data_IF_967607295185
#
_entry.id   IF_967607295185
#
_cell.length_a   1.000
_cell.length_b   1.000
_cell.length_c   1.000
_cell.angle_alpha   90.00
_cell.angle_beta   90.00
_cell.angle_gamma   90.00
#
_symmetry.space_group_name_H-M   'P 1'
#
loop_
_entity.id
_entity.type
_entity.pdbx_description
1 polymer ?
#
# COMPACT_ATOMS: atom_id res chain seq x y z
N UNK A 1 5.66 7.35 23.64
CA UNK A 1 5.27 6.11 24.12
C UNK A 1 4.86 6.71 25.56
N UNK A 2 3.44 7.29 25.97
CA UNK A 2 3.46 7.54 27.74
C UNK A 2 2.16 6.01 28.10
N UNK A 3 2.62 5.55 28.22
CA UNK A 3 1.86 4.02 28.77
C UNK A 3 1.11 4.65 30.06
N UNK A 4 -0.01 4.82 30.24
CA UNK A 4 -1.26 5.39 30.96
C UNK A 4 -1.48 4.01 31.77
N UNK A 5 -0.87 3.86 32.80
CA UNK A 5 -0.74 3.27 33.82
C UNK A 5 -1.46 3.17 35.41
N UNK A 6 -2.67 3.05 35.42
CA UNK A 6 -3.19 3.04 36.60
C UNK A 6 -4.45 3.93 36.87
N UNK A 7 -5.76 3.39 36.09
CA UNK A 7 -7.28 3.69 36.73
C UNK A 7 -7.74 2.04 36.66
N UNK A 8 -7.13 1.45 37.96
CA UNK A 8 -7.99 0.10 38.20
C UNK A 8 -8.99 1.11 39.35
N UNK A 9 -10.28 1.42 38.70
CA UNK A 9 -11.62 1.17 39.85
C UNK A 9 -12.28 -0.19 38.86
N UNK A 10 -11.54 -1.26 39.39
CA UNK A 10 -11.92 -2.38 38.91
C UNK A 10 -13.09 -2.67 40.15
N UNK A 11 -14.30 -2.19 39.82
CA UNK A 11 -16.15 -2.53 40.66
C UNK A 11 -16.24 -3.35 39.27
N UNK A 12 -16.26 -4.86 39.57
CA UNK A 12 -17.16 -5.30 38.77
C UNK A 12 -18.55 -4.97 37.88
N UNK A 13 -18.22 -5.63 36.54
CA UNK A 13 -19.47 -5.70 35.79
C UNK A 13 -20.55 -5.82 36.28
N UNK A 14 -20.60 -7.06 37.51
CA UNK A 14 -21.91 -7.28 38.35
C UNK A 14 -22.17 -6.29 39.29
N UNK A 15 -21.13 -5.50 40.17
CA UNK A 15 -21.83 -4.40 40.95
C UNK A 15 -21.84 -2.72 39.86
N UNK A 16 -21.42 -2.88 38.71
CA UNK A 16 -22.23 -1.30 38.16
C UNK A 16 -23.59 -1.83 37.09
N UNK A 17 -23.75 -3.21 37.26
CA UNK A 17 -24.80 -3.59 36.72
C UNK A 17 -26.03 -3.57 37.63
N UNK A 18 -25.42 -3.71 38.94
CA UNK A 18 -26.39 -3.81 40.30
C UNK A 18 -26.84 -2.41 41.07
N UNK A 19 -26.14 -1.67 40.64
CA UNK A 19 -26.63 0.07 41.23
C UNK A 19 -27.46 0.29 40.25
N UNK A 20 -28.81 0.52 40.98
CA UNK A 20 -30.04 0.98 40.10
C UNK A 20 -29.87 2.61 40.31
N UNK A 21 -28.76 3.19 41.22
CA UNK A 21 -28.61 4.08 41.33
C UNK A 21 -27.66 4.89 39.65
N UNK A 22 -27.34 3.82 39.10
CA UNK A 22 -26.43 4.31 37.03
C UNK A 22 -26.73 4.65 36.29
N UNK A 23 -28.78 3.94 36.09
CA UNK A 23 -29.18 3.98 34.90
C UNK A 23 -30.00 5.45 34.63
N UNK A 24 -30.33 5.62 33.70
CA UNK A 24 -31.54 6.76 33.70
C UNK A 24 -32.82 6.13 33.33
N UNK A 25 -32.75 4.70 33.04
CA UNK A 25 -33.87 4.29 32.93
C UNK A 25 -34.58 3.83 34.15
N UNK A 26 -35.99 4.00 34.34
CA UNK A 26 -36.39 3.70 35.61
C UNK A 26 -37.20 2.31 35.78
N UNK A 27 -36.08 1.37 36.55
CA UNK A 27 -36.75 0.37 36.98
C UNK A 27 -37.31 -0.32 37.70
N UNK A 28 -37.89 -1.08 38.13
CA UNK A 28 -39.11 -1.84 39.66
C UNK A 28 -37.69 -2.65 40.61
N UNK A 29 -38.32 -2.78 41.65
CA UNK A 29 -37.78 -3.77 42.44
C UNK A 29 -37.42 -4.76 42.34
N UNK A 30 -35.94 -5.64 42.30
CA UNK A 30 -35.49 -6.70 41.52
C UNK A 30 -36.49 -7.81 42.61
N UNK A 31 -36.45 -8.53 41.90
CA UNK A 31 -37.46 -10.16 42.32
C UNK A 31 -36.41 -11.14 42.19
N UNK A 32 -36.33 -12.29 42.75
CA UNK A 32 -35.68 -13.47 42.74
C UNK A 32 -36.24 -14.32 41.90
N UNK A 33 -35.89 -15.09 40.98
CA UNK A 33 -36.05 -16.09 40.65
C UNK A 33 -35.96 -17.42 41.18
N UNK A 34 -36.62 -17.96 42.07
CA UNK A 34 -36.84 -19.16 42.33
C UNK A 34 -36.61 -20.42 41.28
N UNK A 35 -35.28 -20.93 41.49
CA UNK A 35 -35.24 -22.26 40.41
C UNK A 35 -35.97 -23.20 41.48
N UNK A 36 -37.30 -23.21 41.13
CA UNK A 36 -38.29 -24.71 41.35
C UNK A 36 -38.49 -25.25 40.50
N UNK A 37 -37.72 -26.90 40.32
CA UNK A 37 -37.96 -27.46 39.11
C UNK A 37 -37.41 -27.37 38.01
N UNK A 38 -36.11 -28.10 38.30
CA UNK A 38 -35.67 -29.13 37.36
C UNK A 38 -36.79 -30.20 37.19
N UNK A 39 -36.87 -30.93 35.77
CA UNK A 39 -38.02 -31.61 35.50
C UNK A 39 -39.46 -30.79 34.92
N UNK A 40 -39.27 -30.30 33.71
CA UNK A 40 -40.68 -30.48 32.62
C UNK A 40 -40.32 -29.84 31.49
N UNK A 41 -40.13 -30.26 30.44
CA UNK A 41 -40.13 -30.99 29.59
C UNK A 41 -40.42 -29.43 28.59
N UNK A 42 -39.00 -28.94 27.80
CA UNK A 42 -39.33 -27.53 27.31
C UNK A 42 -39.79 -28.04 25.87
N UNK A 43 -41.19 -27.16 25.54
CA UNK A 43 -41.79 -27.02 24.49
C UNK A 43 -41.26 -25.39 23.55
N UNK A 44 -40.18 -25.11 22.76
CA UNK A 44 -39.86 -24.16 22.31
C UNK A 44 -40.85 -23.84 21.74
N UNK A 45 -40.56 -22.21 22.09
CA UNK A 45 -41.91 -21.19 20.97
C UNK A 45 -41.25 -20.47 20.01
N UNK A 46 -41.05 -20.63 19.32
CA UNK A 46 -40.04 -19.40 17.91
C UNK A 46 -41.78 -18.02 18.49
N UNK A 47 -40.80 -16.88 18.35
CA UNK A 47 -41.21 -15.45 17.84
C UNK A 47 -41.82 -15.83 16.89
N UNK A 48 -43.79 -15.61 16.59
CA UNK A 48 -44.38 -15.01 15.37
C UNK A 48 -44.80 -13.99 16.18
N UNK A 49 -45.27 -13.19 15.73
CA UNK A 49 -46.23 -12.02 15.81
C UNK A 49 -47.65 -12.71 15.77
N UNK A 50 -48.64 -12.06 16.64
CA UNK A 50 -49.99 -12.60 16.63
C UNK A 50 -50.68 -11.97 15.71
N UNK A 51 -51.42 -12.59 15.25
CA UNK A 51 -52.10 -12.48 13.79
C UNK A 51 -53.71 -12.06 14.46
N UNK A 52 -53.98 -10.86 14.27
CA UNK A 52 -55.69 -10.33 14.36
C UNK A 52 -56.62 -10.65 13.93
N UNK A 53 -57.64 -11.69 14.94
CA UNK A 53 -58.91 -12.15 14.22
C UNK A 53 -59.94 -12.07 14.57
N UNK A 54 -60.66 -11.73 14.46
CA UNK A 54 -61.96 -10.58 14.87
C UNK A 54 -62.62 -11.48 16.44
N UNK A 55 -63.71 -10.62 16.89
CA UNK A 55 -64.51 -11.05 17.71
C UNK A 55 -65.59 -9.91 18.01
N UNK A 56 -66.68 -10.68 18.19
CA UNK A 56 -67.99 -10.12 17.91
C UNK A 56 -68.55 -9.54 19.75
N UNK A 57 -69.27 -8.54 19.63
CA UNK A 57 -69.17 -8.01 21.04
C UNK A 57 -70.18 -8.82 22.18
N UNK A 58 -70.03 -9.35 22.84
CA UNK A 58 -71.25 -9.23 24.09
C UNK A 58 -71.34 -8.48 25.46
N UNK A 59 -72.17 -7.26 25.79
CA UNK A 59 -72.11 -6.35 26.55
C UNK A 59 -71.98 -6.28 27.96
N UNK A 60 -71.39 -5.46 28.77
CA UNK A 60 -72.10 -5.35 30.30
C UNK A 60 -70.69 -6.02 30.88
N UNK A 61 -69.94 -6.82 31.20
CA UNK A 61 -68.82 -6.98 31.53
C UNK A 61 -67.31 -6.73 31.47
N UNK A 62 -67.56 -6.13 29.97
CA UNK A 62 -66.01 -5.94 29.29
C UNK A 62 -64.96 -4.86 30.18
N UNK A 63 -65.31 -4.15 30.43
CA UNK A 63 -64.16 -2.89 30.94
C UNK A 63 -63.23 -3.16 31.93
N UNK A 64 -63.49 -3.92 33.08
CA UNK A 64 -62.29 -4.61 33.99
C UNK A 64 -61.51 -5.68 33.34
N UNK A 65 -62.26 -6.11 32.28
CA UNK A 65 -61.60 -7.35 31.94
C UNK A 65 -60.58 -6.83 30.54
N UNK A 66 -60.72 -5.73 29.84
CA UNK A 66 -60.31 -5.03 28.71
C UNK A 66 -59.40 -3.89 29.33
N UNK A 67 -59.11 -3.48 30.26
CA UNK A 67 -58.34 -3.12 31.07
C UNK A 67 -57.17 -3.82 31.46
N UNK A 68 -57.14 -5.19 32.73
CA UNK A 68 -56.17 -5.69 32.43
C UNK A 68 -55.31 -6.25 31.10
N UNK A 69 -56.20 -6.90 30.08
CA UNK A 69 -55.67 -7.28 28.66
C UNK A 69 -54.70 -6.56 28.55
N UNK A 70 -54.92 -4.88 28.39
CA UNK A 70 -54.14 -3.91 27.81
C UNK A 70 -53.03 -3.73 28.77
N UNK A 71 -53.43 -3.93 30.09
CA UNK A 71 -52.00 -3.62 30.88
C UNK A 71 -51.14 -4.80 30.85
N UNK A 72 -51.33 -6.05 30.50
CA UNK A 72 -50.95 -7.06 29.99
C UNK A 72 -50.24 -6.76 28.97
N UNK A 73 -50.79 -6.55 27.46
CA UNK A 73 -50.03 -6.11 26.05
C UNK A 73 -48.62 -5.24 26.96
N UNK A 74 -49.13 -3.83 26.98
CA UNK A 74 -48.23 -2.79 27.41
C UNK A 74 -46.78 -3.53 28.25
N UNK A 75 -46.98 -4.20 29.56
CA UNK A 75 -46.19 -5.13 29.86
C UNK A 75 -44.97 -6.60 28.88
N UNK A 76 -45.61 -6.64 28.51
CA UNK A 76 -45.04 -7.81 27.31
C UNK A 76 -44.13 -6.89 25.91
N UNK A 77 -45.42 -6.02 25.81
CA UNK A 77 -44.53 -4.99 24.42
C UNK A 77 -42.81 -4.45 25.38
N UNK A 78 -43.07 -3.84 26.42
CA UNK A 78 -41.92 -3.14 27.46
C UNK A 78 -41.17 -4.05 27.63
N UNK A 79 -40.87 -5.52 28.38
CA UNK A 79 -40.49 -5.85 28.73
C UNK A 79 -39.91 -6.86 27.00
N UNK A 80 -40.41 -6.81 25.64
CA UNK A 80 -39.67 -6.74 24.36
C UNK A 80 -38.70 -5.72 23.72
N UNK A 81 -39.12 -4.82 24.01
CA UNK A 81 -38.71 -3.40 23.71
C UNK A 81 -37.33 -3.35 24.40
N UNK A 82 -37.72 -3.20 26.06
CA UNK A 82 -36.43 -2.97 26.57
C UNK A 82 -36.38 -4.36 27.56
N UNK A 83 -35.70 -5.33 27.43
CA UNK A 83 -35.45 -6.49 28.45
C UNK A 83 -35.14 -6.38 30.01
N UNK A 84 -35.43 -7.00 30.82
CA UNK A 84 -35.68 -6.83 32.24
C UNK A 84 -33.97 -6.98 32.55
N UNK A 85 -33.27 -6.29 33.39
CA UNK A 85 -31.67 -6.40 33.72
C UNK A 85 -31.67 -7.82 34.68
N UNK A 86 -30.83 -8.80 34.25
CA UNK A 86 -30.54 -10.15 34.55
C UNK A 86 -29.21 -9.77 35.99
N UNK A 87 -29.04 -10.16 36.82
CA UNK A 87 -27.81 -10.13 37.73
C UNK A 87 -28.07 -11.55 38.84
N UNK A 88 -26.94 -11.97 39.06
CA UNK A 88 -26.69 -12.75 39.53
C UNK A 88 -26.25 -11.74 41.26
N UNK A 89 -26.49 -11.94 42.35
CA UNK A 89 -25.86 -11.91 43.89
C UNK A 89 -26.31 -12.88 44.96
N UNK A 90 -24.99 -13.30 45.34
CA UNK A 90 -24.87 -14.49 46.15
C UNK A 90 -25.47 -15.45 45.74
N UNK A 91 -24.92 -15.84 44.21
CA UNK A 91 -25.18 -17.29 43.91
C UNK A 91 -26.86 -17.66 43.63
N UNK A 92 -27.21 -16.19 43.74
CA UNK A 92 -29.12 -16.34 43.38
C UNK A 92 -29.18 -15.09 42.27
N UNK A 93 -30.08 -15.80 41.58
CA UNK A 93 -30.07 -14.88 39.91
C UNK A 93 -31.79 -13.69 40.48
N UNK A 94 -31.34 -12.68 40.06
CA UNK A 94 -32.43 -11.75 40.31
C UNK A 94 -32.75 -11.11 39.10
N UNK A 95 -34.12 -10.99 38.81
CA UNK A 95 -34.61 -9.99 37.56
C UNK A 95 -35.27 -8.69 37.80
N UNK A 96 -34.63 -7.88 37.35
CA UNK A 96 -35.21 -6.37 37.54
C UNK A 96 -36.60 -5.75 36.18
N UNK A 97 -37.53 -5.77 36.39
CA UNK A 97 -38.03 -5.21 35.05
C UNK A 97 -38.09 -4.17 35.18
N UNK A 98 -38.19 -3.47 33.86
CA UNK A 98 -38.63 -1.67 33.60
C UNK A 98 -39.76 -1.46 34.21
N UNK A 99 -40.19 -0.14 35.19
CA UNK A 99 -40.92 -0.03 35.66
C UNK A 99 -42.79 0.13 34.80
N UNK A 100 -43.60 0.08 34.93
CA UNK A 100 -44.87 0.65 34.61
C UNK A 100 -45.59 1.25 35.29
N UNK A 101 -44.95 1.98 35.56
CA UNK A 101 -45.14 3.67 36.21
C UNK A 101 -45.69 4.83 35.08
N UNK A 102 -46.51 5.22 34.71
CA UNK A 102 -46.71 6.23 33.49
C UNK A 102 -45.78 7.48 34.48
N UNK A 103 -45.61 8.24 33.78
CA UNK A 103 -44.67 9.57 34.14
C UNK A 103 -45.47 10.83 34.05
N UNK A 104 -45.26 11.34 35.50
CA UNK A 104 -45.40 12.65 35.55
C UNK A 104 -44.52 14.20 35.08
N UNK A 105 -45.12 14.87 34.55
CA UNK A 105 -44.52 15.94 34.24
C UNK A 105 -43.34 16.25 35.20
N UNK A 106 -43.61 16.21 36.61
CA UNK A 106 -41.87 15.72 37.83
C UNK A 106 -40.75 15.06 37.55
N UNK A 107 -41.71 14.15 36.68
CA UNK A 107 -40.78 12.98 36.37
C UNK A 107 -39.39 12.94 35.41
N UNK A 108 -39.93 14.25 34.36
CA UNK A 108 -39.61 14.39 33.13
C UNK A 108 -38.54 15.21 33.31
N UNK A 109 -38.92 16.37 34.25
CA UNK A 109 -37.83 17.22 35.01
C UNK A 109 -36.71 16.60 35.35
N UNK A 110 -37.21 15.67 36.68
CA UNK A 110 -36.32 14.95 36.96
C UNK A 110 -35.58 14.08 36.38
N UNK A 111 -35.48 13.87 35.16
CA UNK A 111 -35.07 12.91 34.37
C UNK A 111 -34.20 14.03 33.27
N UNK A 112 -34.11 15.21 32.91
CA UNK A 112 -33.35 15.98 32.74
C UNK A 112 -32.14 16.48 33.37
N UNK A 113 -32.48 16.70 34.45
CA UNK A 113 -31.94 16.97 35.26
C UNK A 113 -30.65 16.11 35.56
N UNK A 114 -30.86 14.95 35.97
CA UNK A 114 -30.55 13.98 36.07
C UNK A 114 -29.10 13.51 34.69
N UNK A 115 -29.72 13.41 33.70
CA UNK A 115 -28.74 13.82 32.79
C UNK A 115 -27.73 14.55 32.37
N UNK A 116 -28.07 15.92 32.75
CA UNK A 116 -27.47 16.79 32.73
C UNK A 116 -26.27 16.96 34.32
N UNK A 117 -26.84 16.16 35.08
CA UNK A 117 -25.86 16.21 36.38
C UNK A 117 -24.84 15.12 35.86
N UNK A 118 -25.33 13.83 35.29
CA UNK A 118 -24.13 12.55 35.00
C UNK A 118 -23.69 13.17 33.87
N UNK A 119 -23.78 14.19 32.59
CA UNK A 119 -22.78 14.17 31.68
C UNK A 119 -21.73 15.22 32.26
N UNK A 120 -22.06 16.17 33.29
CA UNK A 120 -21.29 16.60 34.05
C UNK A 120 -20.71 15.68 35.30
N UNK A 121 -20.79 14.89 35.88
CA UNK A 121 -20.12 14.15 36.54
C UNK A 121 -19.57 13.02 36.04
N UNK A 122 -19.28 12.56 34.71
CA UNK A 122 -18.81 11.81 34.09
C UNK A 122 -17.83 12.35 32.66
N UNK A 123 -17.69 13.69 33.29
CA UNK A 123 -17.08 15.00 32.15
C UNK A 123 -16.99 14.37 30.67
N UNK A 124 -18.43 14.24 30.52
CA UNK A 124 -18.53 14.36 28.98
C UNK A 124 -18.16 15.60 28.32
N UNK A 125 -17.50 15.94 27.54
CA UNK A 125 -16.84 15.72 26.43
C UNK A 125 -18.94 16.91 25.53
N UNK A 126 -18.27 18.14 25.41
CA UNK A 126 -19.49 19.16 24.43
C UNK A 126 -19.86 19.28 22.81
N UNK A 127 -18.61 19.25 22.73
CA UNK A 127 -18.45 19.07 21.14
C UNK A 127 -17.71 17.21 20.35
N UNK A 128 -17.95 17.21 19.30
CA UNK A 128 -17.35 16.24 18.33
C UNK A 128 -17.58 14.57 19.38
N UNK A 129 -17.35 13.55 18.78
CA UNK A 129 -17.82 12.24 19.20
C UNK A 129 -17.14 11.82 20.59
N UNK A 130 -17.96 11.13 21.70
CA UNK A 130 -17.98 11.19 23.07
C UNK A 130 -18.98 9.99 23.15
N UNK A 131 -17.94 8.94 23.81
CA UNK A 131 -18.62 7.54 23.96
C UNK A 131 -20.03 7.48 24.92
N UNK A 132 -19.33 8.71 26.42
CA UNK A 132 -20.20 8.81 27.68
C UNK A 132 -21.18 9.46 27.16
N UNK A 133 -20.93 10.40 26.07
CA UNK A 133 -22.19 11.45 25.53
C UNK A 133 -23.59 10.51 24.97
N UNK A 134 -22.96 9.68 23.94
CA UNK A 134 -23.81 8.14 23.65
C UNK A 134 -24.20 7.81 24.25
N UNK A 135 -23.63 6.87 25.36
CA UNK A 135 -24.31 5.91 26.21
C UNK A 135 -25.48 6.74 26.84
N UNK A 136 -25.22 8.03 27.45
CA UNK A 136 -25.97 8.68 28.79
C UNK A 136 -27.71 9.24 27.22
N UNK A 137 -27.49 9.32 26.47
CA UNK A 137 -28.06 9.83 25.07
C UNK A 137 -29.06 8.42 24.94
N UNK A 138 -28.37 7.47 24.54
CA UNK A 138 -29.04 6.35 24.15
C UNK A 138 -29.68 5.26 25.65
N UNK A 139 -29.36 6.10 26.58
CA UNK A 139 -30.34 5.42 27.71
C UNK A 139 -31.59 6.70 28.37
N UNK A 140 -31.50 7.67 28.01
CA UNK A 140 -32.61 8.61 28.45
C UNK A 140 -33.31 8.41 27.03
N UNK A 141 -32.98 8.13 25.71
CA UNK A 141 -33.96 8.00 24.86
C UNK A 141 -34.87 6.51 25.04
N UNK A 142 -34.28 5.91 25.41
CA UNK A 142 -35.05 3.96 26.30
C UNK A 142 -35.42 4.75 27.38
N UNK A 143 -35.19 5.07 28.11
CA UNK A 143 -36.37 6.20 29.22
C UNK A 143 -37.68 6.65 28.19
N UNK A 144 -37.07 7.70 27.42
CA UNK A 144 -37.91 8.35 27.00
C UNK A 144 -39.01 6.72 25.95
N UNK A 145 -38.68 6.14 25.18
CA UNK A 145 -39.33 5.06 24.86
C UNK A 145 -40.48 4.37 25.88
N UNK A 146 -39.11 3.80 27.04
CA UNK A 146 -40.25 3.84 28.03
C UNK A 146 -41.57 4.52 28.51
N UNK A 147 -41.54 5.93 28.63
CA UNK A 147 -42.60 6.60 28.84
C UNK A 147 -43.22 6.73 28.34
N UNK A 148 -43.34 6.43 26.61
CA UNK A 148 -44.06 6.93 25.53
C UNK A 148 -44.84 5.52 25.13
N UNK A 149 -44.39 4.76 25.55
CA UNK A 149 -44.82 3.20 25.36
C UNK A 149 -46.09 3.17 26.30
N UNK A 150 -45.85 3.58 27.15
CA UNK A 150 -46.68 3.56 28.57
C UNK A 150 -48.01 4.54 28.49
N UNK A 151 -47.97 5.72 27.66
CA UNK A 151 -48.60 6.43 27.12
C UNK A 151 -49.85 6.57 25.94
N UNK A 152 -48.61 5.28 25.29
CA UNK A 152 -49.29 4.88 23.79
C UNK A 152 -48.23 4.05 22.84
N UNK A 153 -48.93 2.38 23.08
CA UNK A 153 -47.39 1.50 22.69
C UNK A 153 -47.51 1.43 21.25
N UNK A 154 -48.22 2.31 20.27
CA UNK A 154 -48.07 2.31 18.89
C UNK A 154 -46.87 3.02 18.84
N UNK A 155 -46.90 4.24 19.23
CA UNK A 155 -45.62 5.29 19.36
C UNK A 155 -45.01 4.79 20.35
N UNK A 156 -44.76 4.44 21.11
CA UNK A 156 -43.58 3.47 21.71
C UNK A 156 -42.91 2.61 20.97
N UNK A 157 -43.42 1.50 19.96
CA UNK A 157 -42.94 0.46 19.21
C UNK A 157 -42.72 1.37 17.73
N UNK A 158 -43.27 2.83 17.57
CA UNK A 158 -42.38 3.62 16.08
C UNK A 158 -40.75 3.81 16.76
N UNK A 159 -41.03 4.74 17.83
CA UNK A 159 -39.24 5.36 18.40
C UNK A 159 -38.56 3.97 18.39
N UNK A 160 -38.75 3.05 18.86
CA UNK A 160 -38.10 1.96 18.96
C UNK A 160 -37.55 1.17 17.55
N UNK A 161 -37.93 1.68 16.58
CA UNK A 161 -37.92 1.13 14.88
C UNK A 161 -36.72 2.36 14.45
N UNK A 162 -36.74 3.39 14.81
CA UNK A 162 -36.20 4.44 14.24
C UNK A 162 -35.02 4.53 15.52
N UNK A 163 -35.05 4.37 16.81
CA UNK A 163 -33.80 3.71 17.24
C UNK A 163 -33.31 3.50 16.46
N UNK A 164 -33.62 1.78 15.91
CA UNK A 164 -32.46 0.87 16.10
C UNK A 164 -31.86 1.24 13.77
N UNK A 165 -32.92 1.73 13.47
CA UNK A 165 -32.57 2.56 12.17
C UNK A 165 -31.20 3.43 12.10
N UNK A 166 -31.35 3.99 13.25
CA UNK A 166 -30.69 5.41 13.58
C UNK A 166 -28.92 4.46 14.08
N UNK A 167 -29.40 3.40 14.73
CA UNK A 167 -28.22 2.20 15.29
C UNK A 167 -27.52 1.81 14.18
N UNK A 168 -28.38 1.21 13.04
CA UNK A 168 -27.91 0.22 11.63
C UNK A 168 -27.23 1.59 10.57
N UNK A 169 -27.80 2.70 10.91
CA UNK A 169 -26.93 3.85 9.65
C UNK A 169 -25.77 4.61 10.77
N UNK A 170 -25.13 4.38 11.83
CA UNK A 170 -24.57 4.60 12.92
C UNK A 170 -23.48 3.79 12.07
N UNK A 171 -23.67 2.73 12.73
CA UNK A 171 -22.75 1.37 12.64
C UNK A 171 -22.04 1.14 11.01
N UNK A 172 -22.85 1.25 10.14
CA UNK A 172 -22.53 1.61 8.53
C UNK A 172 -21.70 2.86 8.38
N UNK A 173 -21.84 3.85 9.46
CA UNK A 173 -21.30 5.10 9.47
C UNK A 173 -19.38 4.86 9.97
N UNK A 174 -19.70 4.20 10.77
CA UNK A 174 -18.71 3.87 11.38
C UNK A 174 -17.89 2.42 10.49
N UNK A 175 -18.34 1.33 10.26
CA UNK A 175 -17.49 0.52 9.61
C UNK A 175 -16.97 1.28 8.36
N UNK A 176 -17.45 2.31 7.44
CA UNK A 176 -16.99 2.54 6.24
C UNK A 176 -15.91 3.96 6.83
N UNK A 177 -15.72 4.37 7.75
CA UNK A 177 -14.75 5.13 8.42
C UNK A 177 -13.11 4.54 8.66
N UNK A 178 -13.86 3.15 9.49
CA UNK A 178 -12.96 2.02 9.43
C UNK A 178 -12.40 1.84 8.27
N UNK A 179 -13.08 1.11 7.48
CA UNK A 179 -12.57 1.08 5.66
C UNK A 179 -11.35 2.02 5.22
N UNK A 180 -12.23 3.22 5.50
CA UNK A 180 -11.01 4.54 5.05
C UNK A 180 -9.74 4.47 5.61
N UNK A 181 -10.08 4.54 6.69
CA UNK A 181 -8.35 4.62 7.82
C UNK A 181 -7.87 3.57 7.09
N UNK A 182 -8.03 2.39 7.37
CA UNK A 182 -7.86 0.80 6.97
C UNK A 182 -6.91 0.87 5.79
N UNK A 183 -7.73 1.68 4.11
CA UNK A 183 -7.05 1.89 3.05
C UNK A 183 -6.06 2.50 3.25
N UNK A 184 -6.31 4.02 3.89
CA UNK A 184 -5.20 4.92 3.99
C UNK A 184 -3.70 4.61 4.38
N UNK A 185 -3.92 3.51 5.60
CA UNK A 185 -2.90 3.33 6.30
C UNK A 185 -2.36 1.84 5.30
N UNK A 186 -3.09 1.51 4.88
CA UNK A 186 -2.35 0.61 3.72
C UNK A 186 -1.70 1.20 2.22
N UNK A 187 -2.30 2.29 1.98
CA UNK A 187 -1.91 3.22 0.96
C UNK A 187 -0.41 3.91 1.46
N UNK A 188 -0.30 4.16 2.37
CA UNK A 188 1.06 5.05 3.11
C UNK A 188 2.21 3.75 3.34
N UNK A 189 2.07 2.58 3.99
CA UNK A 189 3.22 1.71 3.92
C UNK A 189 3.41 0.80 2.67
N UNK A 190 2.74 1.12 1.18
CA UNK A 190 2.59 0.71 0.55
C UNK A 190 4.04 1.52 -0.76
N UNK A 191 3.71 3.00 -0.37
CA UNK A 191 3.88 4.16 -0.86
C UNK A 191 5.46 3.82 -0.05
N UNK A 192 5.47 3.78 1.41
CA UNK A 192 6.99 3.66 2.09
C UNK A 192 8.02 2.38 1.24
N UNK A 193 7.06 1.23 1.25
CA UNK A 193 8.15 0.17 0.86
C UNK A 193 8.44 0.43 -0.75
N UNK A 194 7.61 1.01 -1.48
CA UNK A 194 8.19 1.44 -3.22
C UNK A 194 8.91 2.53 -2.59
N UNK A 195 9.38 3.27 -2.21
CA UNK A 195 10.26 4.13 -1.77
C UNK A 195 12.06 3.13 -1.20
N UNK A 196 11.76 2.52 -0.45
CA UNK A 196 12.38 1.89 -0.20
C UNK A 196 12.99 0.78 -1.06
N UNK A 197 12.50 0.10 -2.18
CA UNK A 197 12.89 -0.55 -3.41
C UNK A 197 13.58 0.45 -3.94
N UNK A 198 13.55 1.31 -4.35
CA UNK A 198 14.01 2.59 -5.34
C UNK A 198 15.41 3.23 -4.69
N UNK A 199 15.27 3.44 -3.43
CA UNK A 199 16.69 3.58 -2.87
C UNK A 199 17.87 2.21 -2.82
N UNK A 200 17.01 1.16 -2.30
CA UNK A 200 18.07 0.22 -2.43
C UNK A 200 18.55 -0.19 -3.73
N UNK A 201 17.81 0.24 -4.76
CA UNK A 201 18.57 0.36 -6.68
C UNK A 201 19.38 1.61 -6.67
N UNK A 202 19.09 2.33 -6.19
CA UNK A 202 20.11 3.31 -6.23
C UNK A 202 20.80 3.21 -6.00
N UNK A 203 21.39 2.90 -4.13
CA UNK A 203 22.67 2.53 -3.65
C UNK A 203 23.41 1.41 -4.84
N UNK A 204 22.73 0.18 -4.84
CA UNK A 204 23.46 -0.69 -5.86
C UNK A 204 24.16 0.39 -7.19
N UNK A 205 23.11 0.87 -8.20
CA UNK A 205 23.94 1.59 -9.13
C UNK A 205 24.66 2.80 -8.78
N UNK A 206 24.83 3.34 -7.68
CA UNK A 206 25.93 4.26 -7.81
C UNK A 206 27.10 3.27 -6.98
N UNK A 207 26.76 2.56 -6.69
CA UNK A 207 27.62 1.56 -6.19
C UNK A 207 28.45 0.53 -7.28
N UNK A 208 27.83 0.30 -8.66
CA UNK A 208 28.44 -0.24 -10.16
C UNK A 208 29.08 1.16 -10.54
N UNK A 209 28.63 2.17 -10.43
CA UNK A 209 28.68 3.64 -11.32
C UNK A 209 30.07 3.81 -10.70
N UNK A 210 30.92 3.68 -9.42
CA UNK A 210 31.84 3.92 -8.97
C UNK A 210 32.67 2.83 -9.36
N UNK A 211 32.43 1.47 -9.05
CA UNK A 211 33.24 1.03 -9.83
C UNK A 211 33.31 0.38 -11.06
N UNK A 212 32.68 0.94 -11.97
CA UNK A 212 33.00 0.88 -13.34
C UNK A 212 33.69 2.22 -13.61
N UNK A 213 33.88 3.35 -12.95
CA UNK A 213 34.85 4.43 -12.91
C UNK A 213 35.87 4.50 -12.76
N UNK A 214 36.27 3.34 -11.87
CA UNK A 214 37.67 3.10 -11.17
C UNK A 214 38.15 2.09 -12.40
N UNK A 215 37.37 1.01 -12.83
CA UNK A 215 37.95 0.08 -14.04
C UNK A 215 38.25 1.54 -15.01
N UNK A 216 37.24 2.18 -15.85
CA UNK A 216 37.42 3.11 -16.49
C UNK A 216 38.95 3.63 -16.33
N UNK A 217 39.20 4.11 -15.46
CA UNK A 217 40.27 4.82 -15.59
C UNK A 217 41.56 3.91 -15.28
N UNK A 218 41.61 2.85 -14.70
CA UNK A 218 42.56 1.88 -14.92
C UNK A 218 42.85 1.43 -16.25
N UNK A 219 41.98 1.03 -17.28
CA UNK A 219 41.99 0.91 -18.52
C UNK A 219 42.39 2.35 -19.37
N UNK A 220 41.79 3.53 -19.09
CA UNK A 220 42.70 4.98 -19.35
C UNK A 220 44.05 4.73 -19.25
N UNK A 221 44.68 4.60 -18.18
CA UNK A 221 46.18 4.44 -17.97
C UNK A 221 47.01 3.60 -18.35
N UNK A 222 45.98 1.93 -18.63
CA UNK A 222 46.87 1.08 -19.44
C UNK A 222 47.13 1.25 -20.67
N UNK A 223 45.72 2.22 -21.48
CA UNK A 223 45.94 2.60 -22.84
C UNK A 223 46.86 3.73 -22.93
N UNK A 224 47.49 4.63 -22.14
CA UNK A 224 48.29 5.82 -22.32
C UNK A 224 49.97 5.32 -22.14
N UNK A 225 50.00 3.67 -21.47
CA UNK A 225 51.29 3.27 -21.21
C UNK A 225 51.57 2.92 -22.37
N UNK A 226 50.06 1.88 -23.32
CA UNK A 226 51.05 1.16 -24.52
C UNK A 226 50.97 1.97 -25.53
N UNK A 227 50.54 3.35 -25.53
CA UNK A 227 50.42 4.88 -26.67
C UNK A 227 51.68 4.94 -26.52
N UNK A 228 52.65 5.54 -25.19
CA UNK A 228 53.94 5.60 -25.01
C UNK A 228 54.88 4.70 -25.58
N UNK A 229 54.72 3.53 -25.20
CA UNK A 229 55.53 2.37 -25.40
C UNK A 229 55.70 2.11 -27.23
N UNK A 230 54.21 2.04 -27.21
CA UNK A 230 54.37 1.89 -28.84
C UNK A 230 55.01 3.65 -29.60
N UNK A 231 55.00 4.86 -29.26
CA UNK A 231 55.45 5.58 -29.83
C UNK A 231 57.14 5.39 -29.89
N UNK A 232 57.08 5.18 -28.18
CA UNK A 232 58.79 4.85 -28.44
C UNK A 232 59.83 3.60 -29.47
N UNK A 233 58.24 2.45 -29.47
CA UNK A 233 59.41 1.51 -30.43
C UNK A 233 59.45 2.26 -31.70
N UNK A 234 58.12 2.82 -32.33
CA UNK A 234 58.12 3.40 -33.95
C UNK A 234 59.16 4.42 -33.78
N UNK A 235 59.52 5.47 -32.78
CA UNK A 235 60.59 6.07 -32.90
C UNK A 235 61.73 5.92 -33.18
N UNK A 236 62.28 4.64 -32.56
CA UNK A 236 63.29 3.56 -32.76
C UNK A 236 63.67 3.00 -33.66
N UNK A 237 62.24 2.38 -34.27
CA UNK A 237 62.05 1.69 -35.74
C UNK A 237 62.83 2.92 -37.19
N UNK A 238 61.75 4.08 -36.53
CA UNK A 238 61.71 4.94 -37.60
C UNK A 238 63.87 5.41 -37.89
N UNK A 239 64.15 6.15 -36.56
CA UNK A 239 65.81 6.32 -36.38
C UNK A 239 66.74 4.99 -37.31
N UNK A 240 66.40 3.34 -37.22
CA UNK A 240 67.25 2.61 -37.52
C UNK A 240 66.69 2.63 -39.03
N UNK A 241 65.65 2.92 -39.35
CA UNK A 241 65.50 2.75 -40.87
C UNK A 241 66.09 4.30 -41.62
N UNK A 242 66.21 5.02 -40.81
CA UNK A 242 67.05 6.39 -41.29
C UNK A 242 68.15 6.25 -41.44
N UNK A 243 69.14 5.29 -40.14
CA UNK A 243 70.53 5.42 -40.41
C UNK A 243 70.43 4.68 -41.42
N UNK A 244 69.76 3.09 -42.02
CA UNK A 244 69.92 2.37 -42.96
C UNK A 244 69.65 2.76 -44.25
N UNK A 245 68.84 4.14 -44.74
CA UNK A 245 68.83 4.67 -45.75
C UNK A 245 70.25 5.85 -45.79
N UNK A 246 70.86 6.29 -44.64
CA UNK A 246 71.59 7.08 -45.12
C UNK A 246 72.86 6.51 -45.61
N UNK A 247 73.32 5.42 -44.96
CA UNK A 247 74.20 4.04 -45.12
C UNK A 247 74.34 4.00 -46.73
N UNK A 248 72.94 3.41 -47.06
CA UNK A 248 72.49 3.27 -48.62
C UNK A 248 72.47 4.02 -49.54
N UNK A 249 72.76 5.31 -48.95
CA UNK A 249 72.87 6.57 -50.23
C UNK A 249 74.37 7.20 -49.65
N UNK A 250 75.17 6.49 -48.64
CA UNK A 250 76.48 6.82 -49.01
C UNK A 250 77.41 5.93 -49.69
N UNK A 251 76.89 4.89 -49.94
CA UNK A 251 77.02 3.23 -50.41
C UNK A 251 77.01 3.98 -52.04
N UNK A 252 75.53 4.05 -52.19
CA UNK A 252 75.28 4.40 -53.90
C UNK A 252 76.16 5.41 -54.73
N UNK A 253 76.10 6.91 -53.68
CA UNK A 253 76.85 8.02 -53.50
C UNK A 253 78.43 7.67 -54.26
N UNK A 254 79.40 6.63 -53.59
CA UNK A 254 80.47 5.86 -53.51
C UNK A 254 80.23 5.17 -55.26
N UNK A 255 79.45 4.82 -55.06
CA UNK A 255 78.91 3.55 -56.61
C UNK A 255 79.03 4.52 -57.83
N UNK A 256 78.24 5.71 -57.79
CA UNK A 256 77.85 6.58 -58.71
C UNK A 256 79.53 7.42 -59.06
N UNK A 257 80.51 7.56 -58.19
CA UNK A 257 81.66 8.04 -58.55
C UNK A 257 83.00 7.11 -59.45
N UNK A 258 82.56 5.91 -59.18
CA UNK A 258 83.36 5.20 -60.27
C UNK A 258 82.69 5.39 -61.79
N UNK A 259 83.34 5.67 -62.33
CA UNK A 259 82.51 5.92 -63.76
C UNK A 259 82.85 4.55 -64.45
N UNK A 260 81.20 4.18 -65.32
CA UNK A 260 80.70 3.63 -65.99
C UNK A 260 81.73 3.22 -67.30
N UNK A 261 82.66 2.00 -66.73
CA UNK A 261 82.93 1.42 -68.38
C UNK A 261 81.79 1.02 -68.75
N UNK A 262 81.76 2.15 -70.03
CA UNK A 262 81.55 1.70 -71.83
C UNK A 262 82.45 0.94 -72.32
N UNK A 263 81.71 -0.78 -72.49
CA UNK A 263 82.93 -0.83 -73.24
C UNK A 263 82.46 -1.01 -75.06
N UNK A 264 83.60 -0.81 -75.56
CA UNK A 264 83.65 -0.29 -76.54
C UNK A 264 82.87 -1.04 -78.26
N UNK A 265 82.39 -2.30 -77.67
CA UNK A 265 82.01 -2.85 -78.96
C UNK A 265 80.44 -2.97 -78.31
N UNK A 266 79.54 -2.16 -77.39
CA UNK A 266 77.68 -2.24 -77.70
C UNK A 266 77.49 -1.52 -78.36
N UNK A 267 76.76 -1.65 -79.43
CA UNK A 267 76.54 -0.61 -80.04
C UNK A 267 74.90 -0.16 -79.51
N UNK A 268 74.51 0.93 -79.11
CA UNK A 268 73.15 1.56 -78.94
C UNK A 268 72.09 1.33 -79.78
N UNK A 269 71.19 0.28 -79.45
CA UNK A 269 70.20 0.35 -80.01
C UNK A 269 69.42 -0.70 -79.14
N UNK A 270 68.33 -0.19 -78.13
CA UNK A 270 66.94 -0.19 -77.90
C UNK A 270 67.01 0.45 -76.53
N UNK A 271 66.03 1.31 -76.31
CA UNK A 271 65.82 2.21 -75.20
C UNK A 271 65.65 1.07 -73.91
N UNK A 272 66.71 1.24 -72.81
CA UNK A 272 66.61 0.42 -71.95
C UNK A 272 65.67 1.52 -70.81
N UNK A 273 64.27 1.27 -71.17
CA UNK A 273 63.67 1.62 -70.02
C UNK A 273 63.91 0.54 -68.62
N UNK A 274 64.23 1.61 -67.60
CA UNK A 274 64.65 1.18 -66.23
C UNK A 274 63.40 -0.33 -66.04
N UNK A 275 64.30 -0.79 -65.83
CA UNK A 275 63.52 -2.40 -65.15
C UNK A 275 63.28 -2.20 -63.80
N UNK A 276 63.51 -1.29 -63.35
CA UNK A 276 63.46 -0.72 -62.16
C UNK A 276 63.38 0.87 -61.80
N UNK A 277 61.54 1.02 -62.63
CA UNK A 277 61.14 2.65 -62.00
C UNK A 277 60.52 2.87 -60.63
N UNK A 278 61.35 4.20 -60.59
CA UNK A 278 60.62 4.76 -58.86
C UNK A 278 59.22 4.45 -59.03
N UNK A 279 58.06 4.51 -59.54
CA UNK A 279 57.22 4.19 -60.14
C UNK A 279 56.63 2.61 -59.59
N UNK A 280 57.47 2.19 -59.46
CA UNK A 280 57.12 0.25 -59.13
C UNK A 280 57.02 0.18 -57.75
N UNK A 281 58.31 1.15 -56.93
CA UNK A 281 58.45 0.85 -55.67
C UNK A 281 57.30 2.00 -55.01
N UNK A 282 57.10 2.92 -55.22
CA UNK A 282 55.97 4.03 -55.27
C UNK A 282 54.39 3.02 -55.41
N UNK A 283 54.39 2.48 -56.26
CA UNK A 283 52.72 1.71 -56.90
C UNK A 283 52.69 0.39 -56.00
N UNK A 284 53.93 -0.50 -55.25
CA UNK A 284 54.45 -1.31 -54.54
C UNK A 284 54.14 -1.19 -52.84
N UNK A 285 54.55 0.26 -52.49
CA UNK A 285 54.31 1.07 -51.31
C UNK A 285 52.84 1.08 -51.20
N UNK A 286 52.29 2.20 -52.51
CA UNK A 286 50.84 2.04 -52.69
C UNK A 286 49.63 0.72 -52.30
N UNK A 287 49.81 -0.01 -52.85
CA UNK A 287 49.49 -1.36 -52.97
C UNK A 287 49.75 -2.21 -51.09
N UNK A 288 50.87 -2.37 -51.03
CA UNK A 288 50.90 -2.61 -49.52
C UNK A 288 50.33 -1.24 -48.59
N UNK A 289 50.04 -0.18 -48.78
CA UNK A 289 49.58 0.71 -47.54
C UNK A 289 48.12 0.49 -47.99
N UNK A 290 47.65 0.27 -49.21
CA UNK A 290 46.00 -0.17 -49.59
C UNK A 290 45.53 -1.55 -49.03
N UNK A 291 46.30 -2.49 -49.37
CA UNK A 291 46.48 -3.77 -48.64
C UNK A 291 46.07 -3.63 -47.07
N UNK A 292 47.73 -2.45 -46.19
CA UNK A 292 47.21 -2.65 -45.17
C UNK A 292 45.54 -1.84 -44.37
N UNK A 293 45.27 -0.97 -45.43
CA UNK A 293 44.40 -0.16 -45.15
C UNK A 293 42.64 -1.02 -45.33
N UNK A 294 42.82 -2.04 -46.28
CA UNK A 294 41.71 -2.96 -46.52
C UNK A 294 41.92 -3.73 -45.56
N UNK A 295 42.96 -4.82 -45.04
CA UNK A 295 42.59 -5.09 -43.76
C UNK A 295 42.09 -4.41 -42.29
N UNK A 296 42.55 -3.37 -42.20
CA UNK A 296 42.05 -2.47 -40.99
C UNK A 296 40.64 -2.33 -41.32
N UNK A 297 40.57 -2.05 -42.46
CA UNK A 297 39.08 -2.13 -43.07
C UNK A 297 37.96 -3.02 -43.12
N UNK A 298 38.30 -3.92 -43.32
CA UNK A 298 38.06 -5.54 -43.27
C UNK A 298 37.72 -5.87 -41.53
N UNK A 299 39.09 -5.32 -40.97
CA UNK A 299 38.70 -5.84 -39.48
C UNK A 299 37.59 -4.63 -38.72
N UNK A 300 37.28 -3.61 -39.08
CA UNK A 300 36.57 -2.43 -39.22
C UNK A 300 34.90 -3.46 -39.63
N UNK A 301 34.90 -3.68 -40.74
CA UNK A 301 34.45 -4.27 -41.36
C UNK A 301 33.44 -5.85 -40.47
N UNK A 302 34.65 -6.53 -40.67
CA UNK A 302 34.55 -7.49 -39.59
C UNK A 302 33.73 -7.79 -38.07
N UNK A 303 34.06 -6.60 -37.39
CA UNK A 303 33.54 -6.03 -36.55
C UNK A 303 32.06 -5.60 -36.72
N UNK A 304 32.03 -4.83 -37.75
CA UNK A 304 30.65 -4.37 -37.98
C UNK A 304 29.59 -5.32 -38.79
N UNK A 305 29.65 -6.83 -38.54
CA UNK A 305 28.88 -7.84 -38.95
C UNK A 305 28.76 -8.81 -37.88
N UNK A 306 29.30 -7.86 -36.50
CA UNK A 306 28.87 -8.58 -35.08
C UNK A 306 27.92 -8.16 -34.35
N UNK A 307 27.16 -6.49 -34.61
CA UNK A 307 26.49 -5.65 -34.91
C UNK A 307 25.61 -4.94 -35.13
N UNK A 308 24.71 -5.63 -35.36
CA UNK A 308 23.16 -5.00 -36.16
C UNK A 308 22.64 -4.31 -35.67
N UNK A 309 22.54 -3.71 -34.10
CA UNK A 309 21.98 -2.65 -32.98
C UNK A 309 22.30 -1.58 -33.46
N UNK A 310 23.99 -1.45 -34.14
CA UNK A 310 24.43 -0.02 -34.44
C UNK A 310 24.10 0.89 -35.63
N UNK A 311 23.99 0.47 -36.60
CA UNK A 311 23.04 0.76 -37.56
C UNK A 311 21.99 1.86 -37.49
N UNK A 312 21.19 1.54 -36.62
CA UNK A 312 19.74 2.41 -36.41
C UNK A 312 20.17 3.47 -35.58
N UNK A 313 19.48 4.52 -36.04
CA UNK A 313 19.49 5.41 -35.33
C UNK A 313 18.77 5.55 -33.73
N UNK A 314 19.67 6.09 -32.81
CA UNK A 314 19.43 5.96 -31.25
C UNK A 314 17.74 5.57 -30.92
N UNK A 315 16.70 6.23 -31.81
CA UNK A 315 15.33 6.00 -31.11
C UNK A 315 14.96 4.56 -32.29
N UNK A 316 15.19 4.36 -33.43
CA UNK A 316 15.12 3.57 -33.63
C UNK A 316 15.64 2.23 -32.87
N UNK A 317 16.83 1.95 -32.03
CA UNK A 317 17.37 1.21 -31.34
C UNK A 317 16.80 0.93 -30.24
N UNK A 318 15.96 1.85 -29.42
CA UNK A 318 15.38 2.24 -28.35
C UNK A 318 14.22 1.34 -28.61
N UNK A 319 13.75 1.53 -29.69
CA UNK A 319 12.22 1.24 -29.74
C UNK A 319 12.54 -0.33 -29.89
N UNK A 320 13.40 -0.93 -30.70
CA UNK A 320 13.45 -2.24 -30.78
C UNK A 320 13.87 -3.26 -29.49
N UNK A 321 14.59 -2.60 -28.82
CA UNK A 321 14.79 -3.26 -27.24
C UNK A 321 13.32 -3.33 -26.58
N UNK A 322 12.64 -1.89 -26.61
CA UNK A 322 11.35 -1.88 -25.87
C UNK A 322 10.28 -3.37 -26.40
N UNK A 323 10.54 -2.99 -27.75
CA UNK A 323 9.73 -4.14 -28.43
C UNK A 323 9.86 -5.85 -27.97
N UNK A 324 11.09 -6.13 -28.09
CA UNK A 324 11.74 -7.19 -27.69
C UNK A 324 11.46 -7.78 -26.13
N UNK A 325 11.71 -6.46 -24.94
CA UNK A 325 11.03 -6.44 -23.90
C UNK A 325 10.00 -7.04 -23.75
N UNK A 326 8.95 -6.40 -24.35
CA UNK A 326 7.26 -6.74 -24.15
C UNK A 326 7.16 -8.16 -24.89
N UNK A 327 8.03 -8.78 -25.64
CA UNK A 327 7.52 -10.00 -26.12
C UNK A 327 8.30 -11.25 -25.13
N UNK A 328 9.29 -10.61 -24.48
CA UNK A 328 9.74 -11.64 -23.30
C UNK A 328 9.19 -11.55 -21.96
N UNK A 329 8.49 -10.07 -21.78
CA UNK A 329 7.42 -10.20 -20.39
C UNK A 329 6.47 -11.28 -20.83
N UNK A 330 5.75 -11.70 -21.93
CA UNK A 330 4.64 -12.51 -22.37
C UNK A 330 4.70 -14.16 -22.68
N UNK A 331 5.80 -14.38 -22.48
CA UNK A 331 6.17 -15.79 -22.02
C UNK A 331 6.64 -15.96 -20.34
#
# INVERSE_FOLDING_TARGET
MVIFKDWTMATSLSEMIAAPSLSLVKYETPTLVTTKDADAKGTRRETRLPNIRDNKPSSARSSRQESKSKDLQVAEILDAILPPREFEEDGKLWIQPVSRTPATRLDVINLAEKLDGRLIERNAREIGICPIRRELYDQCFDELIRQETLNCMERGLLLVRIRDELRMSLAAYENLYDSGVSFGIRKALLSERGKMDIVERLDFLTAENEELRKQLKIQEARHALMERDWEQQTAVESKKLGDKIELLERANSQLKMYPEYSYPWYSHSRTFAPLYSKDMYARRALMSTNAARARVRNLLQYNSYRLPALRLSPETRINLYRKRARNLSLE
#
